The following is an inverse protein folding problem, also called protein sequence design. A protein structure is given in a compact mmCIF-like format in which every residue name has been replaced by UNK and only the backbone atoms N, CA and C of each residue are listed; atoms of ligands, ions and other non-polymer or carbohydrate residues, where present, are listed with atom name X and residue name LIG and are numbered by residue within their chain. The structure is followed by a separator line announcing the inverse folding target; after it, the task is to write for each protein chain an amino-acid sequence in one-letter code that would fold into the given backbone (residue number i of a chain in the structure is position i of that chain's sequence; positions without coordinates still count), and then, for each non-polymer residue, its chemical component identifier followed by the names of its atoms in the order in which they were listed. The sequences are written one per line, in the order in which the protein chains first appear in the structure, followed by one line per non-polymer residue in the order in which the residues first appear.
data_IF_542805386931
#
_entry.id   IF_542805386931
#
_cell.length_a   1.000
_cell.length_b   1.000
_cell.length_c   1.000
_cell.angle_alpha   90.00
_cell.angle_beta   90.00
_cell.angle_gamma   90.00
#
_symmetry.space_group_name_H-M   'P 1'
#
loop_
_entity.id
_entity.type
_entity.pdbx_description
1 polymer ?
#
# COMPACT_ATOMS: atom_id res chain seq x y z
N UNK A 1 34.88 -63.94 1.85
CA UNK A 1 34.41 -64.94 1.37
C UNK A 1 33.06 -64.59 0.55
N UNK A 2 33.08 -64.29 -0.78
CA UNK A 2 32.77 -65.64 -1.96
C UNK A 2 31.46 -64.85 -2.12
N UNK A 3 30.47 -64.86 -2.75
CA UNK A 3 30.87 -64.66 -4.64
C UNK A 3 29.28 -64.54 -5.20
N UNK A 4 29.86 -63.48 -5.97
CA UNK A 4 28.81 -63.51 -6.89
C UNK A 4 28.39 -65.18 -8.23
N UNK A 5 27.75 -65.32 -9.03
CA UNK A 5 27.25 -64.58 -10.20
C UNK A 5 25.95 -64.99 -10.19
N UNK A 6 25.08 -64.37 -11.63
CA UNK A 6 25.43 -64.23 -12.81
C UNK A 6 24.29 -64.27 -13.63
N UNK A 7 24.14 -63.81 -14.59
CA UNK A 7 24.01 -63.86 -16.01
C UNK A 7 22.02 -64.44 -16.06
N UNK A 8 21.15 -63.79 -17.53
CA UNK A 8 21.88 -63.94 -18.74
C UNK A 8 21.05 -63.50 -19.69
N UNK A 9 21.05 -62.14 -20.49
CA UNK A 9 19.96 -62.08 -21.88
C UNK A 9 18.48 -62.57 -22.46
N UNK A 10 18.01 -61.21 -23.39
CA UNK A 10 17.38 -61.78 -23.99
C UNK A 10 16.57 -60.45 -24.56
N UNK A 11 16.87 -59.82 -25.42
CA UNK A 11 17.12 -59.00 -26.99
C UNK A 11 15.65 -59.81 -27.80
N UNK A 12 15.34 -58.52 -27.92
CA UNK A 12 14.56 -58.38 -29.15
C UNK A 12 13.74 -56.90 -28.92
N UNK A 13 14.10 -55.74 -30.03
CA UNK A 13 13.64 -55.44 -31.49
C UNK A 13 12.35 -55.13 -31.47
N UNK A 14 11.88 -53.72 -31.86
CA UNK A 14 11.79 -53.32 -33.15
C UNK A 14 10.93 -51.75 -33.00
N UNK A 15 11.13 -50.45 -32.96
CA UNK A 15 10.98 -49.67 -34.32
C UNK A 15 11.08 -48.33 -33.40
N UNK A 16 11.74 -47.66 -34.11
CA UNK A 16 11.12 -46.23 -34.68
C UNK A 16 10.77 -46.34 -35.98
N UNK A 17 10.33 -44.83 -35.89
CA UNK A 17 10.10 -43.63 -36.67
C UNK A 17 9.67 -42.18 -35.93
N UNK A 18 9.74 -41.35 -36.02
CA UNK A 18 9.76 -39.97 -36.33
C UNK A 18 10.21 -38.73 -36.18
N UNK A 19 11.02 -38.31 -36.92
CA UNK A 19 11.17 -36.95 -36.30
C UNK A 19 10.55 -35.80 -36.79
N UNK A 20 10.62 -34.57 -35.65
CA UNK A 20 10.32 -33.82 -36.29
C UNK A 20 11.15 -32.35 -35.01
N UNK A 21 11.91 -31.55 -36.38
CA UNK A 21 12.97 -31.16 -36.57
C UNK A 21 12.30 -29.68 -35.63
N UNK A 22 12.78 -29.09 -34.64
CA UNK A 22 12.64 -27.90 -33.78
C UNK A 22 13.74 -27.17 -34.56
N UNK A 23 13.15 -26.13 -34.85
CA UNK A 23 13.59 -25.07 -35.97
C UNK A 23 13.67 -24.24 -34.24
N UNK A 24 14.75 -23.50 -34.50
CA UNK A 24 15.20 -22.28 -34.07
C UNK A 24 14.96 -21.13 -34.28
N UNK A 25 13.90 -20.39 -34.45
CA UNK A 25 13.18 -19.19 -34.25
C UNK A 25 13.30 -18.19 -33.00
N UNK A 26 14.50 -17.51 -33.91
CA UNK A 26 14.55 -15.96 -32.65
C UNK A 26 12.74 -15.50 -32.45
N UNK A 27 12.63 -14.39 -31.47
CA UNK A 27 11.16 -13.91 -31.70
C UNK A 27 11.66 -12.81 -32.11
N UNK A 28 11.17 -12.31 -33.21
CA UNK A 28 11.41 -10.50 -33.34
C UNK A 28 10.29 -9.75 -33.20
N UNK A 29 10.65 -8.71 -32.42
CA UNK A 29 10.26 -7.76 -31.62
C UNK A 29 9.52 -6.58 -32.54
N UNK A 30 8.31 -6.98 -33.27
CA UNK A 30 7.24 -6.37 -33.98
C UNK A 30 6.04 -6.49 -34.37
N UNK A 31 4.94 -7.00 -33.46
CA UNK A 31 3.60 -7.01 -33.45
C UNK A 31 2.97 -5.53 -33.48
N UNK A 32 2.63 -5.13 -34.36
CA UNK A 32 1.88 -4.06 -34.62
C UNK A 32 0.17 -4.85 -35.06
N UNK A 33 -0.44 -4.75 -34.11
CA UNK A 33 -1.85 -4.82 -33.76
C UNK A 33 -2.62 -4.11 -34.84
N UNK A 34 -2.90 -4.02 -35.44
CA UNK A 34 -4.05 -2.75 -36.71
C UNK A 34 -5.38 -3.91 -36.36
N UNK A 35 -6.53 -3.10 -35.73
CA UNK A 35 -7.51 -3.43 -35.45
C UNK A 35 -8.40 -2.48 -36.39
N UNK A 36 -8.46 -2.91 -37.32
CA UNK A 36 -9.65 -2.52 -38.96
C UNK A 36 -11.23 -2.28 -38.04
N UNK A 37 -11.21 -1.28 -37.35
CA UNK A 37 -13.06 -1.55 -37.00
C UNK A 37 -13.84 -0.99 -38.16
N UNK A 38 -14.81 -1.86 -38.80
CA UNK A 38 -15.78 -1.27 -39.13
C UNK A 38 -16.94 -0.47 -38.70
N UNK A 39 -17.36 0.54 -39.09
CA UNK A 39 -18.26 1.45 -39.12
C UNK A 39 -20.15 0.72 -39.37
N UNK A 40 -20.88 0.81 -37.85
CA UNK A 40 -21.91 0.81 -37.76
C UNK A 40 -22.23 1.95 -36.95
N UNK A 41 -23.36 3.04 -37.08
CA UNK A 41 -23.90 3.87 -36.10
C UNK A 41 -24.89 3.50 -35.18
N UNK A 42 -25.27 4.84 -34.08
CA UNK A 42 -26.04 4.73 -33.20
C UNK A 42 -26.37 3.51 -32.02
N UNK A 43 -25.71 4.25 -31.38
CA UNK A 43 -26.15 3.95 -30.18
C UNK A 43 -25.12 4.41 -29.06
N UNK A 44 -26.25 5.51 -28.39
CA UNK A 44 -26.07 6.79 -27.53
C UNK A 44 -25.20 6.04 -26.13
N UNK A 45 -24.56 7.34 -25.76
CA UNK A 45 -23.41 7.39 -24.13
C UNK A 45 -23.81 6.30 -23.13
N UNK A 46 -23.16 4.88 -23.75
CA UNK A 46 -22.51 3.89 -22.86
C UNK A 46 -20.79 4.10 -22.71
N UNK A 47 -20.34 4.06 -24.35
CA UNK A 47 -19.39 4.49 -24.53
C UNK A 47 -18.24 4.87 -23.82
N UNK A 48 -18.77 6.14 -22.95
CA UNK A 48 -17.47 6.81 -22.51
C UNK A 48 -16.99 6.56 -21.18
N UNK A 49 -18.09 5.59 -20.50
CA UNK A 49 -17.67 4.68 -19.08
C UNK A 49 -16.60 3.72 -19.40
N UNK A 50 -16.82 2.69 -20.36
CA UNK A 50 -16.18 2.11 -20.69
C UNK A 50 -14.97 2.19 -20.99
N UNK A 51 -14.74 3.37 -21.98
CA UNK A 51 -13.16 3.93 -22.23
C UNK A 51 -12.46 4.29 -21.53
N UNK A 52 -12.95 5.01 -20.44
CA UNK A 52 -12.39 5.56 -19.30
C UNK A 52 -11.53 4.80 -18.60
N UNK A 53 -13.31 3.61 -17.96
CA UNK A 53 -12.06 2.32 -17.49
C UNK A 53 -11.43 1.55 -18.03
N UNK A 54 -11.06 1.51 -18.95
CA UNK A 54 -10.60 0.63 -19.80
C UNK A 54 -8.80 1.75 -19.99
N UNK A 55 -9.29 2.76 -20.54
CA UNK A 55 -7.97 3.46 -20.42
C UNK A 55 -7.36 3.82 -19.08
N UNK A 56 -7.75 3.56 -17.72
CA UNK A 56 -7.59 3.84 -16.90
C UNK A 56 -6.60 2.37 -16.36
N UNK A 57 -7.28 1.13 -16.69
CA UNK A 57 -6.79 -0.39 -16.05
C UNK A 57 -5.23 -0.04 -17.14
N UNK A 58 -5.83 -0.09 -18.80
CA UNK A 58 -3.88 0.14 -19.52
C UNK A 58 -3.05 1.29 -18.86
N UNK A 59 -3.69 2.61 -18.18
CA UNK A 59 -2.15 3.10 -18.06
C UNK A 59 -2.14 2.76 -16.19
N UNK A 60 -2.53 1.60 -15.43
CA UNK A 60 -2.22 1.51 -14.32
C UNK A 60 -1.41 0.12 -14.47
N UNK A 61 -1.45 -0.50 -15.23
CA UNK A 61 -0.81 -1.74 -16.36
C UNK A 61 0.32 -1.26 -16.92
N UNK A 62 0.43 0.07 -17.57
CA UNK A 62 1.45 0.84 -17.96
C UNK A 62 2.42 0.88 -17.26
N UNK A 63 2.58 1.73 -16.08
CA UNK A 63 2.81 2.07 -14.63
C UNK A 63 3.36 0.73 -13.96
N UNK A 64 3.10 -0.27 -14.14
CA UNK A 64 4.04 -1.73 -13.51
C UNK A 64 4.35 -2.40 -14.39
N UNK A 65 4.43 -1.96 -15.39
CA UNK A 65 5.18 -2.43 -16.23
C UNK A 65 6.61 -1.89 -16.94
N UNK A 66 7.00 -0.73 -16.42
CA UNK A 66 8.28 -0.02 -15.96
C UNK A 66 9.38 -0.25 -15.52
N UNK A 67 9.06 -0.81 -14.33
CA UNK A 67 10.56 -1.71 -13.09
C UNK A 67 11.05 -1.89 -14.25
N UNK A 68 12.33 -1.39 -14.44
CA UNK A 68 13.52 -2.43 -15.35
C UNK A 68 13.67 -3.67 -14.23
N UNK A 69 14.54 -5.03 -14.42
CA UNK A 69 15.18 -5.92 -13.96
C UNK A 69 15.74 -5.16 -13.17
N UNK A 70 16.70 -4.23 -13.09
CA UNK A 70 17.65 -3.71 -12.09
C UNK A 70 17.34 -2.93 -11.09
N UNK A 71 15.68 -2.23 -11.62
CA UNK A 71 15.16 -1.52 -10.56
C UNK A 71 14.36 -2.37 -8.93
N UNK A 72 14.14 -3.14 -9.25
CA UNK A 72 13.83 -4.48 -8.57
C UNK A 72 15.20 -5.28 -7.82
N UNK A 73 16.08 -5.77 -8.58
CA UNK A 73 17.13 -5.47 -7.59
C UNK A 73 17.80 -4.71 -6.89
N UNK A 74 17.89 -3.71 -7.63
CA UNK A 74 18.23 -2.17 -6.24
C UNK A 74 17.35 -2.18 -5.22
N UNK A 75 15.42 -2.61 -5.59
CA UNK A 75 14.35 -2.02 -4.30
C UNK A 75 15.06 -3.46 -3.00
N UNK A 76 14.99 -4.43 -3.55
CA UNK A 76 15.38 -5.83 -2.80
C UNK A 76 16.57 -5.75 -1.90
N UNK A 77 17.96 -5.09 -2.59
CA UNK A 77 18.90 -4.76 -2.06
C UNK A 77 18.90 -3.75 -0.95
N UNK A 78 17.85 -2.39 -1.11
CA UNK A 78 17.79 -1.26 -0.28
C UNK A 78 17.03 -1.74 0.87
N UNK A 79 15.64 -2.75 0.47
CA UNK A 79 14.72 -3.27 2.11
C UNK A 79 14.18 -4.41 1.65
N UNK A 80 13.61 -5.29 2.33
CA UNK A 80 12.68 -6.68 2.28
C UNK A 80 11.83 -6.19 2.51
N UNK A 81 11.03 -5.26 3.30
CA UNK A 81 9.77 -4.79 2.91
C UNK A 81 9.12 -4.59 1.55
N UNK A 82 7.55 -5.14 1.41
CA UNK A 82 6.71 -4.94 0.61
C UNK A 82 5.88 -4.22 0.55
N UNK A 83 5.68 -2.84 0.84
CA UNK A 83 4.50 -2.24 1.43
C UNK A 83 3.26 -2.06 0.34
N UNK A 84 3.56 -1.90 -0.80
CA UNK A 84 2.89 -2.42 -1.88
C UNK A 84 1.74 -3.35 -2.18
N UNK A 85 1.88 -4.40 -1.64
CA UNK A 85 1.54 -5.87 -1.24
C UNK A 85 0.82 -5.63 -0.04
N UNK A 86 1.05 -4.87 0.82
CA UNK A 86 0.11 -4.38 2.02
C UNK A 86 -1.24 -3.22 1.54
N UNK A 87 -0.38 -2.31 0.70
CA UNK A 87 -1.62 -1.33 0.27
C UNK A 87 -2.56 -2.41 -0.29
N UNK A 88 -2.21 -3.22 -1.70
CA UNK A 88 -2.93 -4.00 -2.21
C UNK A 88 -4.28 -4.60 -1.62
N UNK A 89 -3.85 -5.51 -0.18
CA UNK A 89 -4.62 -6.19 0.63
C UNK A 89 -5.34 -4.79 1.25
N UNK A 90 -5.37 -4.37 2.24
CA UNK A 90 -6.02 -3.41 2.31
C UNK A 90 -7.05 -2.53 1.42
N UNK A 91 -6.67 -2.23 0.45
CA UNK A 91 -7.04 -1.26 -0.57
C UNK A 91 -8.49 -2.54 -0.98
N UNK A 92 -7.87 -3.50 -1.43
CA UNK A 92 -8.93 -4.73 -1.87
C UNK A 92 -10.20 -4.91 -1.26
N UNK A 93 -9.87 -4.74 0.18
CA UNK A 93 -11.05 -4.94 1.43
C UNK A 93 -11.61 -3.79 1.52
N UNK A 94 -11.41 -2.55 1.43
CA UNK A 94 -12.16 -1.16 1.55
C UNK A 94 -13.40 -0.89 0.62
N UNK A 95 -14.17 -0.76 1.27
CA UNK A 95 -15.49 -0.74 1.00
C UNK A 95 -15.92 0.90 0.72
N UNK A 96 -16.27 0.75 -0.21
CA UNK A 96 -16.74 2.52 -1.50
C UNK A 96 -17.32 3.53 -0.66
N UNK A 97 -16.75 4.76 -0.28
CA UNK A 97 -17.21 5.82 0.61
C UNK A 97 -17.46 5.79 2.20
N UNK A 98 -16.79 4.75 2.61
CA UNK A 98 -16.33 4.67 4.04
C UNK A 98 -14.86 5.13 3.96
N UNK A 99 -15.18 6.30 5.21
CA UNK A 99 -13.72 7.24 5.47
C UNK A 99 -13.83 8.93 4.14
N UNK A 100 -14.49 8.94 3.62
CA UNK A 100 -14.65 9.47 2.56
C UNK A 100 -14.41 11.13 3.10
N UNK A 101 -15.34 11.32 4.59
CA UNK A 101 -14.91 12.29 5.22
C UNK A 101 -13.60 13.12 5.64
N UNK A 102 -12.83 11.90 5.56
CA UNK A 102 -10.98 12.32 6.39
C UNK A 102 -10.90 13.51 5.09
N UNK A 103 -11.57 13.12 3.40
CA UNK A 103 -10.57 13.86 2.32
C UNK A 103 -11.26 15.38 2.68
N UNK A 104 -12.62 15.52 2.96
CA UNK A 104 -13.35 16.62 3.06
C UNK A 104 -12.96 17.71 4.33
N UNK A 105 -12.03 17.55 5.14
CA UNK A 105 -11.57 17.90 5.90
C UNK A 105 -10.83 19.40 6.20
N UNK A 106 -10.94 19.91 6.53
CA UNK A 106 -10.12 21.49 6.33
C UNK A 106 -8.56 20.97 6.61
N UNK A 107 -8.27 20.31 7.19
CA UNK A 107 -6.75 20.33 7.72
C UNK A 107 -6.25 19.06 6.86
N UNK A 108 -7.17 18.13 6.16
CA UNK A 108 -6.49 17.77 5.06
C UNK A 108 -6.02 18.46 4.00
N UNK A 109 -7.24 19.11 3.50
CA UNK A 109 -7.52 20.22 2.50
C UNK A 109 -6.23 21.37 2.47
N UNK A 110 -5.94 21.79 3.79
CA UNK A 110 -4.88 22.42 3.92
C UNK A 110 -3.72 21.82 3.49
N UNK A 111 -3.28 20.89 4.42
CA UNK A 111 -1.62 20.13 4.30
C UNK A 111 -1.83 19.99 2.79
N UNK A 112 -2.87 19.17 2.21
CA UNK A 112 -2.41 18.89 0.78
C UNK A 112 -2.02 20.04 -0.24
N UNK A 113 -2.77 21.12 0.38
CA UNK A 113 -3.15 22.18 -1.03
C UNK A 113 -1.68 23.52 -1.05
N UNK A 114 -0.77 23.59 0.75
CA UNK A 114 -0.01 24.43 1.02
C UNK A 114 -0.63 25.72 0.45
N UNK A 115 -1.61 26.40 0.58
CA UNK A 115 -1.83 27.79 0.03
C UNK A 115 -1.80 28.81 1.27
N UNK A 116 -1.94 28.32 2.67
CA UNK A 116 -2.15 29.66 3.35
C UNK A 116 -1.47 30.07 4.70
N UNK A 117 -0.09 30.41 3.99
CA UNK A 117 1.07 30.64 5.10
C UNK A 117 2.23 29.85 5.12
N UNK A 118 2.96 29.72 6.39
CA UNK A 118 3.65 28.38 6.82
C UNK A 118 2.65 27.58 7.08
N UNK A 119 2.17 26.69 6.24
CA UNK A 119 1.77 25.45 6.57
C UNK A 119 2.34 24.32 7.23
N UNK A 120 2.11 23.31 7.94
CA UNK A 120 2.83 22.44 8.52
C UNK A 120 3.16 21.48 7.46
N UNK A 121 4.05 21.07 7.47
CA UNK A 121 4.74 19.67 6.11
C UNK A 121 4.02 17.86 7.13
N UNK A 122 3.32 18.71 8.53
CA UNK A 122 2.85 17.28 9.00
C UNK A 122 1.29 17.43 8.83
N UNK A 123 0.18 16.26 8.34
CA UNK A 123 -0.86 15.67 9.20
C UNK A 123 -0.68 14.50 9.88
N UNK A 124 -1.41 14.50 11.42
CA UNK A 124 -1.40 13.51 11.87
C UNK A 124 -2.43 13.06 12.32
N UNK A 125 -3.18 11.52 12.05
CA UNK A 125 -4.43 10.83 12.49
C UNK A 125 -4.31 10.35 13.53
N UNK A 126 -5.22 10.97 14.62
CA UNK A 126 -5.44 10.00 15.36
C UNK A 126 -6.68 9.05 16.01
N UNK A 127 -6.88 7.89 15.44
CA UNK A 127 -7.82 6.98 15.66
C UNK A 127 -7.83 6.03 17.55
N UNK A 128 -8.41 6.39 18.01
CA UNK A 128 -9.09 5.43 19.38
C UNK A 128 -8.60 4.11 19.43
N UNK A 129 -8.34 3.26 20.15
CA UNK A 129 -8.96 1.30 20.25
C UNK A 129 -10.40 1.67 19.98
N UNK A 130 -10.66 0.52 19.67
CA UNK A 130 -12.16 0.13 19.78
C UNK A 130 -12.56 -0.37 21.32
N UNK A 131 -12.88 0.78 21.98
CA UNK A 131 -13.48 0.46 23.65
C UNK A 131 -14.49 -0.63 23.19
N UNK A 132 -13.89 -1.68 23.96
CA UNK A 132 -15.17 -2.63 23.68
C UNK A 132 -14.14 -4.33 24.55
N UNK A 133 -13.86 -3.55 25.79
CA UNK A 133 -13.76 -4.75 26.69
C UNK A 133 -14.95 -5.06 27.75
N UNK A 134 -15.48 -6.58 27.47
CA UNK A 134 -16.83 -6.74 28.24
C UNK A 134 -18.21 -6.32 27.95
N UNK A 135 -18.60 -7.23 27.03
CA UNK A 135 -19.83 -7.98 26.75
C UNK A 135 -20.55 -9.52 26.30
N UNK A 136 -19.94 -10.47 26.95
CA UNK A 136 -20.08 -12.23 26.54
C UNK A 136 -21.94 -12.64 26.00
N UNK A 137 -22.30 -12.47 25.13
CA UNK A 137 -22.75 -13.34 25.09
C UNK A 137 -23.06 -13.24 23.45
N UNK A 138 -23.02 -12.24 22.37
CA UNK A 138 -23.51 -12.14 20.68
C UNK A 138 -21.47 -12.57 20.34
N UNK A 139 -21.04 -13.64 20.84
CA UNK A 139 -19.49 -13.96 20.70
C UNK A 139 -19.24 -13.70 18.85
N UNK A 140 -19.60 -13.96 18.35
CA UNK A 140 -19.74 -14.40 16.86
C UNK A 140 -19.50 -12.81 15.65
N UNK A 141 -20.67 -12.07 16.43
CA UNK A 141 -21.08 -10.98 15.81
C UNK A 141 -19.87 -9.35 16.21
N UNK A 142 -19.90 -9.45 17.35
CA UNK A 142 -19.08 -8.58 18.47
C UNK A 142 -17.66 -8.88 18.75
N UNK A 143 -16.88 -10.19 18.40
CA UNK A 143 -15.67 -10.48 17.97
C UNK A 143 -15.80 -9.81 16.49
N UNK A 144 -16.03 -9.52 15.73
CA UNK A 144 -16.01 -8.95 14.33
C UNK A 144 -16.14 -7.53 14.53
N UNK A 145 -16.92 -7.25 15.53
CA UNK A 145 -17.07 -5.85 15.40
C UNK A 145 -15.55 -5.09 15.83
N UNK A 146 -15.31 -6.13 16.80
CA UNK A 146 -13.86 -5.30 17.71
C UNK A 146 -12.37 -5.18 16.56
N UNK A 147 -12.70 -6.45 15.75
CA UNK A 147 -11.53 -6.53 14.53
C UNK A 147 -11.52 -5.41 13.16
N UNK A 148 -13.00 -4.86 13.91
CA UNK A 148 -13.63 -3.80 12.28
C UNK A 148 -13.60 -2.78 13.05
N UNK A 149 -13.29 -1.73 14.31
CA UNK A 149 -12.77 -0.58 14.49
C UNK A 149 -11.23 -0.63 14.19
N UNK A 150 -10.38 -1.46 14.49
CA UNK A 150 -8.79 -1.66 14.12
C UNK A 150 -8.75 -1.34 12.45
N UNK A 151 -9.56 -2.36 11.66
CA UNK A 151 -9.73 -2.34 10.27
C UNK A 151 -10.34 -1.02 9.44
N UNK A 152 -10.46 -0.24 10.37
CA UNK A 152 -10.91 1.36 9.98
C UNK A 152 -10.25 1.99 9.62
N UNK A 153 -9.45 1.92 10.68
CA UNK A 153 -8.02 3.54 10.72
C UNK A 153 -7.39 2.38 9.43
N UNK A 154 -6.82 1.49 8.59
CA UNK A 154 -6.17 1.03 7.97
C UNK A 154 -6.75 1.43 6.56
N UNK A 155 -8.00 1.24 6.77
CA UNK A 155 -8.97 2.04 5.43
C UNK A 155 -9.24 2.97 5.23
N UNK A 156 -8.77 3.92 6.01
CA UNK A 156 -8.56 5.76 5.76
C UNK A 156 -7.31 5.91 5.33
N UNK A 157 -6.13 5.35 5.69
CA UNK A 157 -5.09 5.53 5.22
C UNK A 157 -4.76 4.94 3.67
N UNK A 158 -5.51 3.81 3.13
CA UNK A 158 -5.28 3.20 1.92
C UNK A 158 -5.98 4.58 1.18
N UNK A 159 -7.44 4.96 1.61
CA UNK A 159 -8.09 5.84 0.94
C UNK A 159 -6.74 7.32 0.46
N UNK A 160 -6.82 7.54 1.46
CA UNK A 160 -5.26 8.75 1.69
C UNK A 160 -4.95 8.55 0.21
N UNK A 161 -3.66 7.58 0.94
CA UNK A 161 -2.50 6.79 -0.39
C UNK A 161 -3.57 6.76 -1.95
N UNK A 162 -4.46 6.29 -2.28
CA UNK A 162 -4.84 6.29 -3.16
C UNK A 162 -5.02 7.59 -4.10
N UNK A 163 -5.84 8.20 -3.31
CA UNK A 163 -6.45 9.85 -3.55
C UNK A 163 -5.07 10.79 -3.85
N UNK A 164 -3.80 10.35 -3.29
CA UNK A 164 -2.33 11.03 -3.90
C UNK A 164 -1.89 10.20 -4.75
N UNK A 165 -2.14 8.95 -5.15
CA UNK A 165 -1.68 8.66 -6.29
C UNK A 165 -2.50 8.64 -7.17
N UNK A 166 -3.31 9.03 -7.32
CA UNK A 166 -4.81 9.56 -8.63
C UNK A 166 -3.91 10.84 -8.70
N UNK A 167 -3.96 11.92 -7.70
CA UNK A 167 -3.32 13.62 -8.02
C UNK A 167 -1.96 13.01 -9.06
N UNK A 168 -1.11 12.28 -8.12
CA UNK A 168 0.33 12.38 -8.59
C UNK A 168 0.35 11.87 -10.22
N UNK A 169 -0.84 11.25 -10.43
CA UNK A 169 -0.95 10.65 -12.41
C UNK A 169 -0.43 12.17 -13.16
N UNK A 170 0.62 11.78 -13.99
CA UNK A 170 1.09 13.02 -15.07
C UNK A 170 2.08 14.38 -14.24
N UNK A 171 2.06 13.77 -12.72
CA UNK A 171 2.86 14.98 -12.52
C UNK A 171 3.99 14.69 -11.85
N UNK A 172 4.94 15.70 -11.79
CA UNK A 172 6.62 15.30 -10.96
C UNK A 172 6.24 15.21 -9.48
N UNK A 173 5.37 14.30 -8.59
CA UNK A 173 4.87 14.03 -7.52
C UNK A 173 4.92 12.49 -6.96
N UNK A 174 5.70 12.78 -6.21
CA UNK A 174 5.60 11.37 -5.36
C UNK A 174 5.04 10.83 -4.42
N UNK A 175 4.16 9.68 -4.51
CA UNK A 175 3.85 9.22 -3.32
C UNK A 175 4.08 8.04 -2.42
N UNK A 176 4.79 7.91 -1.47
CA UNK A 176 5.38 6.90 -0.90
C UNK A 176 4.74 6.73 0.37
N UNK A 177 4.56 5.01 0.50
CA UNK A 177 4.12 4.40 1.77
C UNK A 177 4.47 3.12 2.69
N UNK A 178 4.22 3.05 3.65
CA UNK A 178 4.35 2.13 4.61
C UNK A 178 3.33 2.25 5.75
N UNK A 179 3.34 0.53 5.51
CA UNK A 179 2.59 -0.33 6.89
C UNK A 179 3.14 -0.85 7.76
N UNK A 180 2.88 -0.14 9.02
CA UNK A 180 3.68 -0.78 10.26
C UNK A 180 2.64 -1.97 10.56
N UNK A 181 3.35 -2.72 10.86
CA UNK A 181 2.66 -4.14 11.85
C UNK A 181 3.36 -4.57 12.73
N UNK A 182 2.67 -4.83 13.91
CA UNK A 182 3.39 -5.05 14.71
C UNK A 182 3.54 -7.19 15.23
N UNK A 183 3.09 -8.20 13.86
CA UNK A 183 3.43 -9.17 13.74
C UNK A 183 4.93 -8.87 12.98
N UNK A 184 4.99 -8.25 11.68
CA UNK A 184 6.58 -7.73 11.24
C UNK A 184 7.70 -7.16 11.93
N UNK A 185 6.97 -6.62 13.45
CA UNK A 185 8.05 -5.76 14.02
C UNK A 185 9.75 -5.79 13.83
N UNK A 186 10.11 -6.84 13.74
CA UNK A 186 11.31 -7.53 13.24
C UNK A 186 12.51 -6.90 11.97
N UNK A 187 11.38 -6.85 11.02
CA UNK A 187 11.51 -6.54 9.94
C UNK A 187 11.58 -5.05 9.82
N UNK A 188 10.95 -4.24 10.37
CA UNK A 188 10.43 -2.73 10.56
C UNK A 188 11.37 -2.29 11.12
N UNK A 189 12.86 -2.24 10.76
CA UNK A 189 13.99 -1.08 11.20
C UNK A 189 14.03 -0.07 10.65
N UNK A 190 14.55 0.91 11.29
CA UNK A 190 14.34 2.23 10.71
C UNK A 190 14.83 2.61 9.44
N UNK A 191 16.08 1.46 8.97
CA UNK A 191 17.18 1.60 7.95
C UNK A 191 15.98 1.02 6.94
N UNK A 192 15.43 -0.18 7.40
CA UNK A 192 14.40 -1.17 6.33
C UNK A 192 13.27 -0.29 5.54
N UNK A 193 12.71 0.66 6.52
CA UNK A 193 11.69 1.62 6.58
C UNK A 193 12.15 3.13 5.55
N UNK A 194 12.96 3.37 5.69
CA UNK A 194 13.70 4.02 4.87
C UNK A 194 14.18 3.74 3.20
N UNK A 195 15.03 2.65 3.46
CA UNK A 195 15.28 1.84 2.61
C UNK A 195 13.92 1.18 1.44
N UNK A 196 12.54 1.02 1.60
CA UNK A 196 11.67 0.69 1.74
C UNK A 196 11.27 1.66 0.94
N UNK A 197 11.08 3.05 1.13
CA UNK A 197 10.77 4.40 0.55
C UNK A 197 12.12 4.92 -0.12
N UNK A 198 13.31 4.44 -0.49
CA UNK A 198 13.91 4.67 -1.34
C UNK A 198 13.64 4.15 -2.93
N UNK A 199 13.80 2.74 -2.60
CA UNK A 199 13.08 0.96 -3.24
C UNK A 199 11.53 2.02 -4.25
N UNK A 200 10.82 2.73 -3.44
CA UNK A 200 9.40 3.13 -4.19
C UNK A 200 9.79 3.87 -5.13
N UNK A 201 10.95 4.78 -4.99
CA UNK A 201 10.87 5.98 -5.99
C UNK A 201 11.97 5.12 -7.28
N UNK A 202 12.47 4.01 -6.73
CA UNK A 202 13.46 4.28 -7.84
C UNK A 202 12.50 2.90 -8.75
N UNK A 203 11.43 2.42 -8.67
CA UNK A 203 10.87 1.57 -8.83
C UNK A 203 9.29 2.46 -9.66
N UNK A 204 9.01 2.80 -9.05
CA UNK A 204 7.89 4.20 -9.42
C UNK A 204 8.53 5.68 -10.57
N UNK A 205 9.71 5.31 -10.86
CA UNK A 205 10.36 6.83 -11.46
C UNK A 205 10.95 6.05 -12.75
N UNK A 206 10.53 6.91 -13.94
CA UNK A 206 10.79 6.62 -15.32
C UNK A 206 12.41 6.16 -14.98
N UNK A 207 13.35 6.24 -14.61
CA UNK A 207 14.74 6.40 -14.32
C UNK A 207 15.34 6.34 -12.96
N UNK A 208 16.04 5.45 -13.38
CA UNK A 208 16.74 5.20 -11.69
C UNK A 208 17.77 6.31 -10.90
N UNK A 209 17.33 6.84 -9.81
CA UNK A 209 18.73 7.61 -9.71
C UNK A 209 20.18 7.25 -9.65
N UNK A 210 20.53 8.35 -10.72
CA UNK A 210 22.41 8.12 -10.50
C UNK A 210 23.04 7.61 -9.49
N UNK A 211 23.02 7.93 -7.81
CA UNK A 211 23.67 8.30 -7.08
C UNK A 211 22.90 6.58 -6.29
N UNK A 212 21.82 6.37 -6.88
CA UNK A 212 21.36 5.29 -6.07
C UNK A 212 21.91 4.04 -6.55
N UNK A 213 21.55 4.26 -8.43
CA UNK A 213 22.78 3.43 -9.06
C UNK A 213 24.26 3.18 -8.52
N UNK A 214 24.92 4.47 -8.96
CA UNK A 214 26.16 4.32 -8.12
C UNK A 214 26.17 3.59 -6.80
N UNK A 215 25.85 3.94 -5.58
CA UNK A 215 25.71 3.30 -4.60
C UNK A 215 25.53 1.94 -4.57
N UNK A 216 24.51 1.07 -5.48
CA UNK A 216 24.32 -0.08 -5.42
C UNK A 216 25.38 -0.97 -6.40
N UNK A 217 26.42 -0.03 -7.25
CA UNK A 217 27.05 -0.51 -7.90
C UNK A 217 28.60 -0.99 -7.01
N UNK A 218 28.86 0.27 -6.29
CA UNK A 218 29.47 0.25 -5.50
C UNK A 218 29.41 -0.54 -4.49
N UNK A 219 28.29 -1.28 -3.89
CA UNK A 219 28.23 -2.31 -2.89
C UNK A 219 28.74 -3.88 -3.76
N UNK A 220 28.18 -3.63 -4.50
CA UNK A 220 28.32 -5.46 -5.47
C UNK A 220 29.73 -5.57 -5.49
N UNK A 221 30.58 -3.98 -5.54
CA UNK A 221 32.28 -4.43 -5.92
C UNK A 221 32.70 -4.63 -3.83
N UNK A 222 31.75 -4.01 -3.53
CA UNK A 222 32.33 -4.68 -1.89
C UNK A 222 32.01 -5.78 -1.30
N UNK A 223 31.51 -6.87 -2.21
CA UNK A 223 30.61 -8.11 -1.26
C UNK A 223 29.59 -7.94 -1.28
N UNK A 224 29.19 -7.04 -1.70
CA UNK A 224 27.08 -6.60 -1.20
C UNK A 224 26.34 -5.99 -0.15
N UNK A 225 27.33 -5.41 0.42
CA UNK A 225 27.26 -4.65 1.89
C UNK A 225 25.91 -3.81 1.94
N UNK A 226 25.17 -3.99 2.82
CA UNK A 226 23.71 -2.79 2.45
C UNK A 226 24.59 -1.70 3.49
N UNK A 227 23.78 -0.32 2.98
CA UNK A 227 23.73 1.16 3.29
C UNK A 227 23.40 1.18 4.98
N UNK A 228 24.67 2.07 5.36
CA UNK A 228 24.17 2.81 6.80
C UNK A 228 23.01 3.57 6.49
N UNK A 229 22.41 3.74 7.53
CA UNK A 229 20.81 4.25 7.78
C UNK A 229 21.33 5.66 7.44
N UNK A 230 22.52 6.70 7.97
CA UNK A 230 22.74 7.84 7.61
C UNK A 230 22.74 8.25 5.98
N UNK A 231 23.60 7.31 5.44
CA UNK A 231 23.61 7.43 4.10
C UNK A 231 22.53 6.97 3.05
N UNK A 232 21.35 5.86 3.69
CA UNK A 232 20.48 5.81 3.29
C UNK A 232 19.30 7.14 3.00
N UNK A 233 19.35 7.56 4.25
CA UNK A 233 18.88 9.10 3.98
C UNK A 233 19.13 9.69 3.57
N UNK A 234 20.67 10.55 3.46
CA UNK A 234 20.95 11.25 2.47
C UNK A 234 20.44 10.78 1.49
N UNK A 235 20.68 9.59 0.62
CA UNK A 235 20.53 9.36 -0.82
C UNK A 235 18.82 9.73 -0.99
N UNK A 236 18.00 9.53 -0.13
CA UNK A 236 16.33 9.40 -0.23
C UNK A 236 16.11 10.93 0.06
N UNK A 237 17.03 12.01 0.40
CA UNK A 237 16.61 13.17 0.65
C UNK A 237 16.86 14.10 -0.58
N UNK A 238 18.43 13.15 -1.43
CA UNK A 238 18.74 13.99 -2.56
C UNK A 238 17.64 13.30 -3.52
N UNK A 239 16.98 12.14 -3.34
CA UNK A 239 16.29 11.76 -4.66
C UNK A 239 14.86 12.65 -4.40
N UNK A 240 14.64 12.88 -3.25
CA UNK A 240 13.19 13.43 -2.94
C UNK A 240 13.10 14.49 -3.17
N UNK A 241 14.08 15.50 -3.26
CA UNK A 241 14.35 16.85 -3.71
C UNK A 241 14.50 16.85 -5.04
N UNK A 242 14.58 16.07 -6.31
CA UNK A 242 14.20 15.86 -7.71
C UNK A 242 12.90 15.94 -7.54
N UNK A 243 11.95 15.77 -7.15
CA UNK A 243 10.28 15.86 -6.74
C UNK A 243 9.78 17.34 -6.87
N UNK A 244 8.96 17.80 -8.05
CA UNK A 244 7.75 18.87 -7.75
C UNK A 244 7.34 19.21 -5.62
N UNK A 245 6.62 17.53 -5.47
CA UNK A 245 6.15 17.38 -4.47
C UNK A 245 6.56 15.82 -4.05
N UNK A 246 6.55 15.61 -2.99
CA UNK A 246 7.12 14.05 -1.96
C UNK A 246 5.53 14.12 -0.77
N UNK A 247 4.68 12.60 -0.73
CA UNK A 247 3.90 12.50 0.07
C UNK A 247 4.51 11.36 0.76
N UNK A 248 4.73 11.33 1.76
CA UNK A 248 5.33 9.82 2.92
C UNK A 248 4.42 10.17 3.64
N UNK A 249 3.79 8.34 3.19
CA UNK A 249 2.44 7.69 4.02
C UNK A 249 2.96 7.06 5.14
N UNK A 250 3.08 7.20 6.37
CA UNK A 250 3.32 6.01 7.12
C UNK A 250 1.70 5.51 8.20
N UNK A 251 1.29 4.47 8.09
CA UNK A 251 0.20 3.69 8.56
C UNK A 251 0.33 3.27 9.84
N UNK A 252 -0.59 3.23 11.00
CA UNK A 252 -0.04 2.48 11.96
C UNK A 252 1.37 2.48 12.67
N UNK A 253 1.64 3.80 12.98
CA UNK A 253 3.47 4.24 13.55
C UNK A 253 2.96 3.39 15.13
N UNK A 254 2.18 3.25 15.67
CA UNK A 254 1.88 2.97 17.16
C UNK A 254 2.40 1.58 17.34
N UNK A 255 2.38 0.62 15.66
CA UNK A 255 2.54 -1.07 16.03
C UNK A 255 4.22 -1.17 15.31
N UNK A 256 4.77 -0.16 15.62
CA UNK A 256 6.12 -0.54 15.61
C UNK A 256 6.97 -0.28 17.16
N UNK A 257 7.92 -1.22 17.07
CA UNK A 257 9.14 -0.85 18.18
C UNK A 257 9.57 0.48 18.70
N UNK A 258 9.57 0.43 20.37
CA UNK A 258 9.62 2.37 20.36
C UNK A 258 10.77 2.70 19.98
N UNK A 259 11.63 1.87 19.84
CA UNK A 259 13.25 2.19 19.73
C UNK A 259 13.05 2.42 18.24
N UNK A 260 12.53 1.84 17.10
CA UNK A 260 12.46 1.77 15.84
C UNK A 260 12.01 2.69 15.09
N UNK A 261 10.58 3.12 16.20
CA UNK A 261 9.51 4.18 15.54
C UNK A 261 10.54 5.57 16.56
N UNK A 262 10.94 5.52 17.57
CA UNK A 262 12.37 6.81 17.90
C UNK A 262 13.11 7.34 16.72
N UNK A 263 13.86 6.26 16.54
CA UNK A 263 14.82 6.26 14.84
C UNK A 263 14.20 6.75 13.92
N UNK A 264 13.13 5.83 13.67
CA UNK A 264 12.01 6.80 12.13
C UNK A 264 11.65 7.91 12.18
N UNK A 265 11.03 8.36 13.20
CA UNK A 265 10.78 9.84 13.87
C UNK A 265 11.95 10.88 13.74
N UNK A 266 13.40 10.45 14.08
CA UNK A 266 13.94 11.33 13.58
C UNK A 266 14.42 12.01 12.48
N UNK A 267 14.75 10.35 11.48
CA UNK A 267 14.58 10.42 9.94
C UNK A 267 13.82 11.04 9.18
N UNK A 268 11.93 11.18 9.85
CA UNK A 268 11.37 12.14 9.14
C UNK A 268 11.64 13.09 9.00
N UNK A 269 11.87 13.75 10.62
CA UNK A 269 11.98 14.95 10.87
C UNK A 269 13.10 15.92 10.17
N UNK A 270 14.49 14.90 10.04
CA UNK A 270 15.53 14.94 8.63
C UNK A 270 14.88 15.62 7.46
N UNK A 271 14.37 14.69 7.08
CA UNK A 271 13.54 14.30 5.62
C UNK A 271 12.82 15.98 5.32
N UNK A 272 11.99 16.20 6.46
CA UNK A 272 10.98 17.09 6.28
C UNK A 272 11.84 18.93 6.51
N UNK A 273 13.39 18.81 7.70
CA UNK A 273 14.00 19.77 7.19
C UNK A 273 14.62 20.36 6.12
N UNK A 274 15.12 18.87 5.09
CA UNK A 274 16.24 18.90 4.41
C UNK A 274 15.76 18.90 2.87
N UNK A 275 14.41 18.25 2.79
CA UNK A 275 13.46 18.68 1.67
C UNK A 275 12.16 18.99 1.42
N UNK A 276 12.04 20.51 1.48
CA UNK A 276 11.09 21.19 2.37
C UNK A 276 9.55 20.67 1.23
N UNK A 277 9.86 19.85 -0.03
CA UNK A 277 8.45 19.85 -0.69
C UNK A 277 7.93 18.35 -0.06
N UNK A 278 8.49 18.30 0.81
CA UNK A 278 8.24 16.51 1.46
C UNK A 278 7.01 17.36 2.19
N UNK A 279 5.33 16.29 2.35
CA UNK A 279 5.00 16.44 3.36
C UNK A 279 4.93 14.95 3.37
N UNK A 280 4.19 14.73 5.14
CA UNK A 280 4.24 13.64 5.80
C UNK A 280 2.45 13.36 6.34
N UNK A 281 1.86 12.37 6.23
CA UNK A 281 0.72 11.64 6.47
C UNK A 281 1.44 10.82 7.82
N UNK A 282 0.63 10.85 8.70
CA UNK A 282 1.37 9.74 10.05
C UNK A 282 -0.16 8.75 10.36
N UNK A 283 -0.17 7.74 10.70
CA UNK A 283 -1.78 7.31 11.31
C UNK A 283 -1.45 6.65 12.79
N UNK A 284 -2.00 6.86 14.17
CA UNK A 284 -1.26 5.81 14.67
C UNK A 284 -2.57 5.91 15.71
N UNK A 285 -2.11 5.24 17.57
CA UNK A 285 -3.37 5.06 18.34
C UNK A 285 -2.29 6.78 19.69
N UNK A 286 -3.74 7.37 20.21
CA UNK A 286 -3.26 8.50 20.68
C UNK A 286 -2.33 8.63 21.87
N UNK A 287 -1.90 7.08 22.31
CA UNK A 287 -1.20 7.35 23.26
C UNK A 287 1.00 7.61 22.75
N UNK A 288 0.69 7.55 21.02
CA UNK A 288 2.30 7.80 20.59
C UNK A 288 2.14 9.57 20.24
N UNK A 289 0.74 10.00 20.63
CA UNK A 289 0.84 11.59 20.08
C UNK A 289 2.73 12.49 21.29
N UNK A 290 2.80 12.20 22.30
CA UNK A 290 3.52 12.60 23.12
C UNK A 290 4.99 12.39 22.67
N UNK A 291 5.36 11.38 21.59
CA UNK A 291 6.47 10.90 21.07
C UNK A 291 6.57 11.72 19.79
N UNK A 292 5.47 11.69 18.83
CA UNK A 292 5.23 12.35 17.41
C UNK A 292 5.49 13.93 17.99
N UNK A 293 4.88 14.71 18.99
CA UNK A 293 4.76 16.13 18.75
C UNK A 293 6.86 16.26 19.29
N UNK A 294 7.16 15.39 20.20
CA UNK A 294 8.67 15.78 20.53
C UNK A 294 9.59 16.01 18.69
N UNK A 295 8.88 15.01 17.31
CA UNK A 295 9.90 14.70 16.96
C UNK A 295 9.53 15.44 15.38
N UNK A 296 7.81 16.06 15.69
CA UNK A 296 6.81 16.09 14.08
C UNK A 296 6.49 17.22 14.19
N UNK A 297 6.62 18.29 15.97
CA UNK A 297 5.02 19.16 15.93
C UNK A 297 5.14 20.93 15.84
N UNK A 298 6.10 20.96 14.33
CA UNK A 298 5.84 22.67 13.96
C UNK A 298 4.91 22.84 13.16
N UNK A 299 3.95 22.62 14.28
CA UNK A 299 2.37 23.12 13.81
C UNK A 299 1.63 21.80 13.09
N UNK A 300 1.53 20.47 13.10
CA UNK A 300 0.98 19.53 12.57
C UNK A 300 -0.62 19.80 12.72
N UNK A 301 -0.98 19.46 10.96
CA UNK A 301 -2.78 19.46 11.23
C UNK A 301 -2.97 18.01 11.79
N UNK A 302 -4.22 18.31 12.76
CA UNK A 302 -4.73 17.18 13.41
C UNK A 302 -5.70 16.75 13.16
N UNK A 303 -6.34 15.51 12.67
CA UNK A 303 -7.27 14.92 12.78
C UNK A 303 -7.92 13.66 13.81
N UNK A 304 -8.72 13.85 14.21
CA UNK A 304 -9.02 12.68 14.94
C UNK A 304 -9.58 11.99 14.52
N UNK A 305 -9.67 10.66 14.30
CA UNK A 305 -10.70 9.34 13.26
C UNK A 305 -11.28 8.89 14.37
N UNK A 306 -13.02 9.58 13.98
CA UNK A 306 -14.25 8.74 14.64
C UNK A 306 -14.49 8.07 13.33
N UNK A 307 -15.27 6.96 14.06
CA UNK A 307 -16.42 6.41 13.21
C UNK A 307 -17.48 7.06 13.33
N UNK A 308 -17.86 7.57 12.19
CA UNK A 308 -18.75 8.15 11.64
C UNK A 308 -20.31 7.33 11.50
N UNK A 309 -21.25 7.61 12.37
CA UNK A 309 -22.63 6.63 12.20
C UNK A 309 -23.01 6.23 10.69
N UNK A 310 -23.04 7.14 9.51
CA UNK A 310 -22.82 6.60 8.45
C UNK A 310 -21.98 5.77 7.54
N UNK A 311 -20.71 5.44 8.11
CA UNK A 311 -19.87 4.48 8.13
C UNK A 311 -19.84 2.91 8.99
N UNK A 312 -20.43 3.45 9.45
CA UNK A 312 -21.00 1.93 10.50
C UNK A 312 -22.11 1.26 9.81
N UNK A 313 -23.15 2.06 9.85
CA UNK A 313 -24.40 1.69 8.67
C UNK A 313 -23.49 0.76 7.32
N UNK A 314 -23.24 1.61 6.68
CA UNK A 314 -23.00 1.21 5.43
C UNK A 314 -21.61 -0.37 5.19
N UNK A 315 -21.35 0.00 6.30
CA UNK A 315 -20.31 -1.01 6.68
C UNK A 315 -21.40 -2.61 7.04
N UNK A 316 -21.78 -2.26 8.05
CA UNK A 316 -23.01 -3.45 8.69
C UNK A 316 -23.77 -3.82 7.35
N UNK A 317 -24.30 -3.08 6.65
CA UNK A 317 -25.26 -3.16 5.74
C UNK A 317 -24.64 -4.27 4.98
N UNK A 318 -23.67 -3.66 3.95
CA UNK A 318 -23.45 -4.55 3.31
C UNK A 318 -22.56 -5.91 4.26
N UNK A 319 -22.06 -6.13 4.95
CA UNK A 319 -21.74 -7.25 5.48
C UNK A 319 -22.77 -8.16 5.60
N UNK A 320 -23.79 -7.78 6.42
CA UNK A 320 -25.08 -8.45 6.18
C UNK A 320 -25.55 -9.03 5.03
N UNK A 321 -25.43 -8.10 3.80
CA UNK A 321 -25.73 -8.36 2.43
C UNK A 321 -25.05 -9.33 1.96
N UNK A 322 -23.53 -9.45 2.34
CA UNK A 322 -22.86 -10.58 2.48
C UNK A 322 -23.16 -12.07 3.06
N UNK A 323 -23.32 -11.80 4.09
CA UNK A 323 -23.70 -12.67 4.83
C UNK A 323 -25.20 -13.41 4.54
N UNK A 324 -26.22 -12.49 4.02
CA UNK A 324 -27.51 -13.08 3.68
C UNK A 324 -27.81 -13.67 2.45
N UNK A 325 -26.70 -13.29 1.45
CA UNK A 325 -26.25 -14.18 0.10
C UNK A 325 -25.75 -15.55 0.52
N UNK A 326 -24.89 -15.74 1.54
CA UNK A 326 -24.63 -17.40 1.84
C UNK A 326 -25.70 -17.93 2.73
N UNK A 327 -26.67 -17.76 3.63
CA UNK A 327 -27.56 -18.13 4.16
C UNK A 327 -28.93 -17.10 4.02
N UNK A 328 -29.83 -16.93 3.31
CA UNK A 328 -30.79 -16.27 3.43
C UNK A 328 -31.93 -16.10 4.55
N UNK A 329 -31.88 -17.18 4.92
CA UNK A 329 -32.80 -17.70 6.03
C UNK A 329 -32.25 -17.26 7.27
N UNK A 330 -31.24 -16.36 7.57
CA UNK A 330 -30.82 -16.50 8.82
C UNK A 330 -30.80 -14.67 9.53
N UNK A 331 -30.71 -13.97 8.20
CA UNK A 331 -30.73 -12.58 8.17
C UNK A 331 -32.12 -11.80 7.81
N UNK A 332 -32.95 -11.51 9.11
CA UNK A 332 -34.23 -10.91 8.47
C UNK A 332 -34.06 -9.72 8.88
N UNK A 333 -34.98 -8.56 8.20
CA UNK A 333 -34.78 -7.15 7.98
C UNK A 333 -34.86 -6.29 9.94
N UNK A 334 -35.69 -7.13 10.46
CA UNK A 334 -35.77 -6.85 11.85
C UNK A 334 -34.63 -7.11 12.63
N UNK A 335 -33.88 -8.21 11.92
CA UNK A 335 -32.36 -8.15 13.05
C UNK A 335 -31.89 -7.46 12.40
N UNK A 336 -31.70 -6.90 11.09
CA UNK A 336 -30.34 -6.09 10.15
C UNK A 336 -31.00 -5.02 11.05
N UNK A 337 -32.01 -4.28 11.34
CA UNK A 337 -32.17 -2.72 11.74
C UNK A 337 -31.96 -2.66 12.93
N UNK A 338 -31.96 -4.16 13.92
CA UNK A 338 -31.56 -4.37 15.66
C UNK A 338 -30.39 -4.31 15.55
N UNK A 339 -29.52 -5.11 15.21
CA UNK A 339 -27.83 -5.08 14.35
C UNK A 339 -27.46 -3.31 14.46
N UNK A 340 -27.92 -2.66 13.52
CA UNK A 340 -27.53 -1.27 13.06
C UNK A 340 -27.38 -0.43 14.45
N UNK A 341 -29.22 -0.35 14.56
CA UNK A 341 -29.33 0.27 16.20
C UNK A 341 -28.47 0.40 17.26
N UNK A 342 -28.04 -1.11 17.64
CA UNK A 342 -27.53 -1.63 19.00
C UNK A 342 -25.90 -1.53 18.14
N UNK A 343 -25.56 -1.13 17.29
CA UNK A 343 -24.16 -0.61 17.21
C UNK A 343 -24.14 1.08 16.90
N UNK A 344 -24.80 1.81 16.67
CA UNK A 344 -24.91 3.06 16.56
C UNK A 344 -25.16 3.33 17.78
N UNK A 345 -25.93 2.80 18.93
CA UNK A 345 -25.91 3.14 20.44
C UNK A 345 -24.33 2.95 21.06
N UNK A 346 -23.57 1.90 20.54
CA UNK A 346 -22.87 1.69 21.47
C UNK A 346 -21.34 2.47 20.81
N UNK A 347 -21.64 3.03 19.85
CA UNK A 347 -20.49 3.58 18.71
C UNK A 347 -20.50 5.57 19.42
N UNK A 348 -21.93 5.75 20.07
CA UNK A 348 -22.47 7.25 20.64
C UNK A 348 -21.69 7.55 22.18
N UNK A 349 -21.42 6.03 22.39
CA UNK A 349 -21.00 6.12 23.98
C UNK A 349 -19.51 5.90 23.93
N UNK A 350 -18.86 5.86 22.66
CA UNK A 350 -17.48 5.62 22.86
C UNK A 350 -16.64 7.34 22.38
#
# INVERSE_FOLDING_TARGET
MSTLPGGSRGSSQSSAPDQYGISNARPDNNTTISIQGDSNQNIGNVSDSYNNTVNNTINKTIIKVRASEESLKIQAWLSSLKPHRRHQDISNRRLDGVGDWVLQRSEFKSWRRNQDGPASPTLLCYGGQGVGKTYIRYKSVLQKSQAMLTKFNNKTSSLVIDTLHDQACGQNIAVLSLYCDYQAQKDQSAINMIGSLLGQVVVGGARIPVEVKSAFDGSKKRGGQGLRLPSMLKLLIKTTNSFERVYICIDAADELLPQNRSELLRALRQIIQDAPNTRLFLTGRPYIRTELDKYLTLGAYIIHIVTEKGDITRYLTQKMDEDDARDPELMTEDLKHDIIKTMLGKASEM
#
